data_IF_643834073665
#
_entry.id   IF_643834073665
#
_cell.length_a   1.000
_cell.length_b   1.000
_cell.length_c   1.000
_cell.angle_alpha   90.00
_cell.angle_beta   90.00
_cell.angle_gamma   90.00
#
_symmetry.space_group_name_H-M   'P 1'
#
loop_
_entity.id
_entity.type
_entity.pdbx_description
1 polymer ?
#
# COMPACT_ATOMS: atom_id res chain seq x y z
N UNK A 1 21.43 9.50 46.03
CA UNK A 1 19.87 9.18 46.54
C UNK A 1 19.30 10.77 46.31
N UNK A 2 18.32 10.57 46.17
CA UNK A 2 17.64 11.90 45.43
C UNK A 2 16.32 11.64 44.30
N UNK A 3 15.25 10.92 44.63
CA UNK A 3 14.39 10.23 44.09
C UNK A 3 13.31 11.12 42.86
N UNK A 4 14.02 11.73 41.75
CA UNK A 4 12.78 12.13 41.00
C UNK A 4 11.82 11.74 40.48
N UNK A 5 10.73 11.36 41.31
CA UNK A 5 8.98 10.77 40.93
C UNK A 5 9.29 10.52 39.63
N UNK A 6 9.12 9.80 39.26
CA UNK A 6 8.47 9.22 37.59
C UNK A 6 7.13 9.84 37.89
N UNK A 7 6.43 10.75 37.12
CA UNK A 7 5.56 11.18 36.91
C UNK A 7 4.64 10.19 36.28
N UNK A 8 4.14 9.06 36.71
CA UNK A 8 2.98 8.28 36.43
C UNK A 8 2.00 9.20 36.35
N UNK A 9 1.56 9.81 35.34
CA UNK A 9 0.51 10.00 34.65
C UNK A 9 -0.27 8.95 34.02
N UNK A 10 -1.01 8.40 34.58
CA UNK A 10 -1.81 7.01 34.27
C UNK A 10 -2.60 7.70 32.74
N UNK A 11 -2.04 8.61 31.69
CA UNK A 11 -3.46 8.48 30.90
C UNK A 11 -4.56 7.96 31.03
N UNK A 12 -5.61 8.48 31.04
CA UNK A 12 -7.03 7.63 30.71
C UNK A 12 -7.07 7.15 29.31
N UNK A 13 -7.16 5.91 29.33
CA UNK A 13 -7.37 5.31 28.19
C UNK A 13 -8.66 6.06 27.19
N UNK A 14 -8.75 6.47 26.35
CA UNK A 14 -10.01 7.12 25.40
C UNK A 14 -10.93 5.61 25.00
N UNK A 15 -12.28 6.54 25.42
CA UNK A 15 -13.81 5.32 25.01
C UNK A 15 -13.23 4.80 23.56
N UNK A 16 -13.84 4.29 23.11
CA UNK A 16 -13.66 3.87 21.81
C UNK A 16 -14.28 4.26 20.26
N UNK A 17 -15.23 5.38 21.04
CA UNK A 17 -15.82 6.67 20.01
C UNK A 17 -15.02 7.50 19.94
N UNK A 18 -13.66 7.91 20.97
CA UNK A 18 -13.27 8.65 21.13
C UNK A 18 -11.77 8.96 19.07
N UNK A 19 -12.06 10.22 19.26
CA UNK A 19 -11.28 11.12 17.88
C UNK A 19 -9.83 10.55 17.79
N UNK A 20 -9.32 10.41 19.39
CA UNK A 20 -7.78 9.79 19.73
C UNK A 20 -7.48 8.59 18.80
N UNK A 21 -8.60 7.66 18.72
CA UNK A 21 -8.45 6.76 17.84
C UNK A 21 -8.26 6.88 16.19
N UNK A 22 -8.89 7.76 15.43
CA UNK A 22 -8.28 8.63 14.32
C UNK A 22 -6.63 8.73 13.93
N UNK A 23 -6.66 8.01 13.27
CA UNK A 23 -5.13 7.93 13.01
C UNK A 23 -4.96 8.02 11.10
N UNK A 24 -6.02 8.63 10.62
CA UNK A 24 -6.32 8.59 9.06
C UNK A 24 -5.67 9.24 8.36
N UNK A 25 -5.41 10.72 9.27
CA UNK A 25 -4.00 11.64 8.35
C UNK A 25 -2.80 11.23 8.82
N UNK A 26 -2.39 10.41 9.92
CA UNK A 26 -1.01 9.63 9.96
C UNK A 26 -0.73 8.75 9.03
N UNK A 27 -1.77 7.84 9.22
CA UNK A 27 -1.91 6.60 8.44
C UNK A 27 -1.28 7.49 6.54
N UNK A 28 -2.32 8.33 6.38
CA UNK A 28 -1.84 8.62 4.98
C UNK A 28 -0.32 9.27 4.69
N UNK A 29 0.24 10.05 5.70
CA UNK A 29 1.69 10.41 5.72
C UNK A 29 2.73 9.16 5.96
N UNK A 30 2.44 8.10 5.98
CA UNK A 30 3.33 7.22 6.79
C UNK A 30 2.98 5.65 5.47
N UNK A 31 1.77 5.38 4.58
CA UNK A 31 1.48 4.43 3.55
C UNK A 31 2.18 5.04 2.48
N UNK A 32 2.08 3.41 2.20
CA UNK A 32 3.02 2.77 0.70
C UNK A 32 4.12 2.30 1.61
N UNK A 33 5.19 1.80 0.75
CA UNK A 33 6.74 1.28 0.91
C UNK A 33 7.83 2.11 0.11
N UNK A 34 8.73 2.11 0.57
CA UNK A 34 9.81 3.53 -0.26
C UNK A 34 10.57 2.63 -0.92
N UNK A 35 10.20 1.86 -2.06
CA UNK A 35 10.49 1.15 -3.04
C UNK A 35 10.82 2.08 -4.28
N UNK A 36 11.69 2.11 -4.95
CA UNK A 36 11.51 2.90 -6.21
C UNK A 36 10.09 2.25 -7.29
N UNK A 37 9.82 2.76 -7.90
CA UNK A 37 8.51 2.30 -8.98
C UNK A 37 9.75 1.61 -10.00
N UNK A 38 9.01 0.72 -10.35
CA UNK A 38 9.67 -0.41 -11.34
C UNK A 38 8.93 -0.56 -12.70
N UNK A 39 9.29 -0.48 -13.94
CA UNK A 39 8.81 -0.77 -15.31
C UNK A 39 9.30 -2.12 -15.85
N UNK A 40 8.82 -2.94 -15.65
CA UNK A 40 9.65 -4.27 -16.66
C UNK A 40 10.02 -5.44 -15.25
N UNK A 41 9.85 -4.78 -14.22
CA UNK A 41 10.71 -5.88 -13.13
C UNK A 41 9.65 -5.75 -11.72
N UNK A 42 10.20 -7.06 -10.67
CA UNK A 42 9.81 -6.79 -9.31
C UNK A 42 10.76 -5.61 -8.63
N UNK A 43 10.71 -5.63 -7.01
CA UNK A 43 11.75 -4.41 -6.21
C UNK A 43 12.83 -5.21 -6.07
N UNK A 44 13.07 -6.24 -6.56
CA UNK A 44 14.72 -7.20 -6.22
C UNK A 44 14.89 -6.96 -7.89
N UNK A 45 14.47 -7.20 -9.10
CA UNK A 45 14.87 -7.06 -9.83
C UNK A 45 14.42 -8.29 -10.61
N UNK A 46 13.63 -9.04 -10.03
CA UNK A 46 13.34 -10.19 -10.82
C UNK A 46 11.40 -10.75 -11.37
N UNK A 47 11.27 -11.14 -12.04
CA UNK A 47 10.15 -11.46 -12.78
C UNK A 47 9.91 -10.35 -14.01
N UNK A 48 11.31 -10.99 -14.71
CA UNK A 48 11.55 -9.46 -16.01
C UNK A 48 10.23 -10.20 -16.88
N UNK A 49 10.25 -8.49 -17.47
CA UNK A 49 9.71 -8.26 -18.79
C UNK A 49 9.90 -8.78 -19.96
N UNK A 50 9.05 -9.61 -21.07
CA UNK A 50 9.93 -10.18 -21.85
C UNK A 50 8.81 -9.49 -23.18
N UNK A 51 9.50 -8.57 -23.85
CA UNK A 51 8.78 -8.07 -25.46
C UNK A 51 8.54 -6.72 -25.14
N UNK A 52 7.55 -5.99 -25.92
CA UNK A 52 8.04 -4.63 -26.08
C UNK A 52 6.92 -3.74 -25.25
N UNK A 53 7.39 -2.45 -25.12
CA UNK A 53 6.61 -1.78 -24.43
C UNK A 53 6.56 -0.75 -24.65
N UNK A 54 5.37 0.56 -25.22
CA UNK A 54 5.33 1.66 -25.69
C UNK A 54 4.73 3.02 -25.26
N UNK A 55 4.48 2.44 -24.01
CA UNK A 55 4.15 3.25 -22.72
C UNK A 55 3.36 2.54 -21.28
N UNK A 56 3.97 3.82 -20.12
CA UNK A 56 3.69 2.96 -19.42
C UNK A 56 3.10 4.43 -18.49
N UNK A 57 1.74 4.20 -17.40
CA UNK A 57 1.11 5.07 -16.95
C UNK A 57 0.80 4.90 -15.36
N UNK A 58 1.26 6.33 -14.49
CA UNK A 58 0.33 6.46 -13.34
C UNK A 58 -0.43 7.07 -12.96
N UNK A 59 -2.26 6.98 -12.79
CA UNK A 59 -2.88 8.17 -12.29
C UNK A 59 -3.07 7.81 -10.52
N UNK A 60 -3.73 9.28 -10.07
CA UNK A 60 -3.84 8.94 -8.84
C UNK A 60 -4.96 9.76 -8.95
N UNK A 61 -5.76 9.03 -9.56
CA UNK A 61 -7.31 8.34 -9.31
C UNK A 61 -7.74 6.98 -9.96
N UNK A 62 -8.75 6.34 -9.92
CA UNK A 62 -9.24 5.23 -10.89
C UNK A 62 -10.29 6.57 -12.23
N UNK A 63 -9.62 5.93 -12.89
CA UNK A 63 -9.74 6.16 -14.48
C UNK A 63 -11.67 5.55 -14.78
N UNK A 64 -12.53 5.94 -15.40
CA UNK A 64 -13.61 5.57 -15.81
C UNK A 64 -13.22 4.13 -16.86
N UNK A 65 -14.56 3.43 -17.34
CA UNK A 65 -14.65 2.55 -18.31
C UNK A 65 -14.30 3.42 -19.54
N UNK A 66 -15.40 4.39 -19.24
CA UNK A 66 -14.96 5.00 -21.11
C UNK A 66 -13.46 5.75 -20.87
N UNK A 67 -12.99 6.29 -20.30
CA UNK A 67 -11.45 7.27 -20.12
C UNK A 67 -10.73 5.78 -20.51
N UNK A 68 -10.37 4.73 -19.78
CA UNK A 68 -10.09 3.57 -20.42
C UNK A 68 -10.17 2.96 -21.63
N UNK A 69 -11.20 3.09 -22.34
CA UNK A 69 -11.72 2.72 -24.07
C UNK A 69 -11.11 3.61 -24.51
N UNK A 70 -11.15 5.37 -24.06
CA UNK A 70 -10.63 5.87 -25.08
C UNK A 70 -8.39 6.19 -25.56
N UNK A 71 -8.23 5.44 -24.03
CA UNK A 71 -6.96 5.14 -23.60
C UNK A 71 -6.60 3.99 -24.56
N UNK A 72 -7.48 3.28 -24.57
CA UNK A 72 -6.73 2.01 -25.86
C UNK A 72 -7.34 2.21 -27.35
N UNK A 73 -8.66 3.22 -27.73
CA UNK A 73 -8.48 3.71 -29.18
C UNK A 73 -7.14 4.61 -29.67
N UNK A 74 -6.85 5.73 -28.82
CA UNK A 74 -5.71 6.60 -28.68
C UNK A 74 -4.98 6.53 -27.64
N UNK A 75 -3.79 5.90 -27.60
CA UNK A 75 -3.00 6.46 -25.93
C UNK A 75 -3.19 7.65 -25.98
N UNK A 76 -2.89 8.89 -26.69
CA UNK A 76 -3.21 10.21 -25.67
C UNK A 76 -4.57 10.45 -25.06
N UNK A 77 -5.67 9.96 -25.75
CA UNK A 77 -7.01 10.10 -24.95
C UNK A 77 -7.86 11.38 -24.99
N UNK A 78 -7.00 12.43 -24.81
CA UNK A 78 -7.24 13.42 -24.54
C UNK A 78 -7.02 13.75 -23.09
N UNK A 79 -6.37 13.10 -22.28
CA UNK A 79 -6.12 13.29 -20.82
C UNK A 79 -4.96 13.12 -20.76
N UNK A 80 -3.80 14.07 -21.25
CA UNK A 80 -2.48 14.30 -21.09
C UNK A 80 -2.64 15.44 -20.22
N UNK A 81 -3.89 16.73 -19.99
CA UNK A 81 -3.71 17.67 -19.03
C UNK A 81 -4.69 17.03 -18.01
N UNK A 82 -4.81 15.95 -17.53
CA UNK A 82 -5.44 15.70 -16.11
C UNK A 82 -4.58 15.48 -15.27
N UNK A 83 -4.50 16.73 -14.24
CA UNK A 83 -3.24 16.72 -12.98
C UNK A 83 -3.12 15.51 -12.14
N UNK A 84 -4.08 14.39 -12.26
CA UNK A 84 -4.34 13.45 -12.10
C UNK A 84 -2.81 12.27 -12.60
N UNK A 85 -3.01 12.83 -13.72
CA UNK A 85 -1.88 12.20 -14.71
C UNK A 85 -0.08 12.08 -13.55
N UNK A 86 -0.04 11.40 -12.78
CA UNK A 86 1.44 11.42 -12.05
C UNK A 86 2.50 11.27 -12.89
N UNK A 87 2.32 10.07 -13.93
CA UNK A 87 3.44 9.81 -14.57
C UNK A 87 3.12 9.31 -15.93
N UNK A 88 4.10 9.47 -16.95
CA UNK A 88 3.86 9.02 -18.37
C UNK A 88 5.03 8.72 -19.05
N UNK A 89 5.44 7.65 -19.01
CA UNK A 89 6.59 7.25 -19.51
C UNK A 89 6.10 6.90 -21.19
N UNK A 90 6.84 7.74 -21.86
CA UNK A 90 6.28 7.26 -23.53
C UNK A 90 7.70 6.86 -23.57
N UNK A 91 7.82 4.86 -23.51
CA UNK A 91 8.59 4.12 -24.08
C UNK A 91 9.28 3.96 -25.48
N UNK A 92 9.55 5.07 -25.97
CA UNK A 92 9.64 5.20 -27.81
C UNK A 92 11.51 5.56 -28.06
N UNK A 93 11.60 6.60 -26.74
CA UNK A 93 13.06 6.66 -26.44
C UNK A 93 13.70 6.55 -25.49
N UNK A 94 15.04 6.27 -25.58
CA UNK A 94 15.93 6.65 -23.99
C UNK A 94 16.71 7.65 -24.61
N UNK A 95 17.30 8.63 -23.71
CA UNK A 95 18.26 9.83 -23.72
C UNK A 95 19.02 9.45 -22.91
N UNK A 96 20.63 8.91 -22.71
CA UNK A 96 21.73 8.71 -22.10
C UNK A 96 21.03 7.83 -20.63
N UNK A 97 20.64 6.34 -21.36
CA UNK A 97 19.39 5.44 -20.69
C UNK A 97 18.50 5.92 -19.62
N UNK A 98 17.46 7.52 -20.20
CA UNK A 98 16.51 8.03 -18.98
C UNK A 98 15.61 8.37 -20.21
N UNK A 99 14.21 7.77 -19.75
CA UNK A 99 12.95 7.76 -20.49
C UNK A 99 12.82 8.84 -19.68
N UNK A 100 12.24 10.16 -19.74
CA UNK A 100 11.68 11.23 -19.10
C UNK A 100 10.28 11.00 -19.27
N UNK A 101 9.28 12.02 -18.07
CA UNK A 101 7.93 11.77 -17.31
C UNK A 101 7.38 12.90 -18.24
N UNK A 102 6.18 12.80 -19.56
CA UNK A 102 6.04 13.38 -20.35
C UNK A 102 4.66 14.07 -19.35
N UNK A 103 4.27 13.92 -18.30
CA UNK A 103 3.68 14.45 -17.32
C UNK A 103 3.54 15.50 -16.43
N UNK A 104 5.01 15.49 -16.44
CA UNK A 104 6.04 16.80 -15.83
C UNK A 104 7.70 16.76 -15.82
N UNK A 105 8.29 17.67 -15.02
CA UNK A 105 9.45 17.53 -15.17
C UNK A 105 10.16 16.66 -13.95
N UNK A 106 9.59 16.05 -13.62
CA UNK A 106 10.40 15.29 -12.43
C UNK A 106 9.48 13.69 -12.53
N UNK A 107 9.96 12.65 -11.98
CA UNK A 107 9.70 11.57 -11.94
C UNK A 107 10.92 10.75 -13.28
N UNK A 108 11.53 10.69 -13.96
CA UNK A 108 12.22 10.22 -14.70
C UNK A 108 12.32 9.14 -13.97
N UNK A 109 12.55 8.03 -15.70
CA UNK A 109 12.81 6.54 -15.34
C UNK A 109 13.92 5.88 -16.10
N UNK A 110 14.90 5.55 -15.27
CA UNK A 110 16.02 4.99 -15.76
C UNK A 110 16.32 3.70 -15.88
N UNK A 111 17.33 3.48 -16.92
CA UNK A 111 17.81 2.10 -17.45
C UNK A 111 18.12 1.72 -16.46
N UNK A 112 18.23 0.66 -15.75
CA UNK A 112 18.92 -0.11 -15.25
C UNK A 112 19.14 -1.80 -16.04
N UNK A 113 20.32 -2.11 -16.44
CA UNK A 113 20.38 -3.24 -17.00
C UNK A 113 20.19 -2.48 -18.77
N UNK A 114 20.07 -3.75 -19.64
CA UNK A 114 20.05 -3.96 -21.10
C UNK A 114 18.62 -3.65 -21.34
N UNK A 115 17.99 -2.35 -21.94
CA UNK A 115 16.80 -2.02 -22.69
C UNK A 115 17.09 -1.19 -23.44
N UNK A 116 16.25 -1.11 -25.17
CA UNK A 116 17.02 -0.69 -25.72
C UNK A 116 15.78 -0.39 -26.59
N UNK A 117 15.78 1.21 -27.65
CA UNK A 117 14.57 1.08 -28.04
C UNK A 117 14.84 0.22 -29.73
N UNK A 118 13.38 -0.60 -29.61
CA UNK A 118 13.01 -1.28 -31.04
C UNK A 118 11.23 -0.99 -31.84
N UNK A 119 11.93 -0.69 -32.94
CA UNK A 119 10.43 -0.52 -33.71
C UNK A 119 9.42 0.48 -32.75
N UNK A 120 9.98 1.59 -32.50
CA UNK A 120 9.15 2.98 -31.79
C UNK A 120 8.69 2.05 -30.32
N UNK A 121 8.65 1.43 -29.75
CA UNK A 121 9.11 0.85 -28.08
C UNK A 121 10.12 0.67 -27.74
N UNK A 122 10.29 0.54 -26.45
CA UNK A 122 11.13 0.01 -25.61
C UNK A 122 11.33 -2.15 -24.80
N UNK A 123 12.55 -2.92 -25.95
CA UNK A 123 12.46 -3.79 -25.90
C UNK A 123 13.10 -4.25 -24.59
N UNK A 124 12.51 -5.07 -24.16
CA UNK A 124 13.27 -5.83 -22.75
C UNK A 124 13.39 -7.19 -23.24
N UNK A 125 14.22 -7.88 -22.62
CA UNK A 125 15.01 -8.76 -22.54
C UNK A 125 14.92 -10.05 -22.08
N UNK A 126 14.42 -9.30 -20.47
CA UNK A 126 15.23 -9.72 -19.10
C UNK A 126 15.98 -9.29 -18.38
N UNK A 127 16.97 -8.76 -19.34
CA UNK A 127 18.27 -8.15 -18.73
C UNK A 127 18.33 -6.61 -18.26
N UNK A 128 17.05 -6.02 -18.32
CA UNK A 128 16.88 -4.70 -18.19
C UNK A 128 15.60 -3.81 -17.87
N UNK A 129 15.22 -3.33 -17.45
CA UNK A 129 13.99 -2.40 -16.87
C UNK A 129 14.19 -0.84 -16.54
N UNK A 130 13.16 -0.75 -16.02
CA UNK A 130 13.09 1.30 -15.83
C UNK A 130 12.85 1.10 -14.04
N UNK A 131 13.73 2.02 -13.56
CA UNK A 131 13.59 2.66 -12.41
C UNK A 131 13.04 4.14 -11.97
N UNK A 132 12.14 4.29 -11.35
CA UNK A 132 11.85 5.71 -11.06
C UNK A 132 12.37 6.10 -9.54
N UNK A 133 12.79 7.06 -9.18
CA UNK A 133 13.31 6.90 -8.01
C UNK A 133 12.39 7.23 -6.48
N UNK A 134 12.52 6.61 -5.66
CA UNK A 134 11.47 7.25 -4.68
C UNK A 134 10.79 8.23 -4.38
N UNK A 135 9.75 8.38 -4.71
CA UNK A 135 8.67 10.15 -4.52
C UNK A 135 7.25 9.64 -3.60
N UNK A 136 6.91 10.65 -2.66
CA UNK A 136 5.48 9.94 -2.62
C UNK A 136 4.37 10.51 -3.52
N UNK A 137 4.60 11.36 -4.61
CA UNK A 137 3.71 10.99 -6.27
C UNK A 137 3.16 9.73 -6.40
N UNK A 138 4.31 8.67 -6.36
CA UNK A 138 3.89 7.45 -6.55
C UNK A 138 3.83 6.59 -5.39
N UNK A 139 2.82 7.17 -4.75
CA UNK A 139 2.12 6.58 -3.57
C UNK A 139 0.47 6.75 -3.30
N UNK A 140 -0.25 7.08 -4.14
CA UNK A 140 -1.56 6.68 -4.33
C UNK A 140 -2.55 6.13 -3.39
N UNK A 141 -3.10 6.50 -2.40
CA UNK A 141 -3.74 5.98 -1.42
C UNK A 141 -5.11 5.75 -1.45
N UNK A 142 -6.31 6.30 -1.89
CA UNK A 142 -7.37 6.05 -1.86
C UNK A 142 -7.91 5.35 -3.39
N UNK A 143 -7.42 6.41 -4.42
CA UNK A 143 -7.68 5.86 -5.79
C UNK A 143 -6.51 5.84 -6.63
N UNK A 144 -6.32 4.67 -7.57
CA UNK A 144 -5.40 4.92 -8.72
C UNK A 144 -5.87 4.09 -10.02
N UNK A 145 -4.97 4.19 -11.48
CA UNK A 145 -4.76 3.59 -12.66
C UNK A 145 -3.26 3.71 -12.80
N UNK A 146 -3.45 1.93 -13.21
CA UNK A 146 -1.61 1.53 -13.72
C UNK A 146 -2.36 1.21 -15.34
N UNK A 147 -1.93 1.48 -16.02
CA UNK A 147 -1.75 1.41 -17.95
C UNK A 147 -0.61 1.26 -18.72
N UNK A 148 -0.43 0.08 -19.33
CA UNK A 148 0.62 0.08 -20.34
C UNK A 148 -0.03 -0.28 -21.93
N UNK A 149 0.80 0.08 -22.65
CA UNK A 149 0.48 -0.73 -24.31
C UNK A 149 1.83 -1.92 -24.49
N UNK A 150 1.48 -3.03 -24.10
CA UNK A 150 2.82 -4.35 -24.16
C UNK A 150 2.30 -4.79 -25.31
N UNK A 151 3.30 -5.67 -25.84
CA UNK A 151 3.59 -6.46 -26.93
C UNK A 151 4.52 -7.69 -26.07
N UNK A 152 3.74 -8.22 -25.30
CA UNK A 152 4.33 -9.55 -24.64
C UNK A 152 4.88 -10.63 -25.40
N UNK A 153 6.08 -11.17 -25.37
CA UNK A 153 6.60 -12.58 -25.60
C UNK A 153 5.63 -13.66 -25.21
N UNK A 154 6.42 -15.02 -24.86
CA UNK A 154 5.29 -16.31 -24.49
C UNK A 154 6.23 -16.02 -23.10
N UNK A 155 5.50 -15.92 -21.49
CA UNK A 155 6.05 -15.58 -20.15
C UNK A 155 6.22 -16.53 -19.50
N UNK A 156 7.40 -16.33 -19.04
CA UNK A 156 7.36 -17.92 -17.49
C UNK A 156 5.77 -18.13 -16.95
N UNK A 157 5.67 -19.43 -15.76
CA UNK A 157 4.70 -19.53 -15.38
C UNK A 157 3.97 -18.22 -14.06
N UNK A 158 5.02 -17.91 -13.48
CA UNK A 158 4.78 -16.80 -12.84
C UNK A 158 4.63 -15.69 -12.98
N UNK A 159 4.32 -15.13 -15.16
CA UNK A 159 4.32 -13.87 -15.89
C UNK A 159 5.39 -13.18 -15.48
N UNK A 160 5.45 -11.89 -15.70
CA UNK A 160 6.39 -10.66 -15.41
C UNK A 160 5.60 -9.35 -15.06
N UNK A 161 6.48 -8.61 -14.66
CA UNK A 161 5.61 -7.12 -14.03
C UNK A 161 5.90 -6.46 -15.24
N UNK A 162 4.66 -6.05 -15.22
CA UNK A 162 4.48 -4.55 -15.66
C UNK A 162 4.99 -3.30 -15.47
N UNK A 163 4.07 -2.70 -14.19
CA UNK A 163 4.38 -1.76 -13.06
C UNK A 163 4.46 -2.26 -11.77
N UNK A 164 5.14 -2.01 -11.09
CA UNK A 164 5.52 -3.04 -9.75
C UNK A 164 6.08 -1.48 -9.06
N UNK A 165 5.08 -1.44 -7.78
CA UNK A 165 5.98 -0.91 -6.63
C UNK A 165 5.52 -1.77 -5.42
N UNK A 166 5.86 -3.16 -5.49
CA UNK A 166 5.75 -3.12 -4.12
C UNK A 166 7.00 -4.60 -3.82
N UNK A 167 6.85 -4.38 -2.29
CA UNK A 167 8.27 -5.41 -1.48
C UNK A 167 8.00 -6.89 -2.06
N UNK A 168 8.45 -7.37 -2.54
CA UNK A 168 8.77 -8.51 -3.48
C UNK A 168 7.72 -9.76 -2.43
N UNK A 169 6.96 -10.49 -2.38
CA UNK A 169 6.49 -11.46 -1.66
C UNK A 169 5.41 -10.51 -0.65
N UNK A 170 5.30 -9.39 -0.51
CA UNK A 170 4.19 -8.63 0.30
C UNK A 170 3.11 -7.62 -0.20
N UNK A 171 1.80 -7.38 0.03
CA UNK A 171 0.73 -6.45 -0.92
C UNK A 171 1.09 -5.07 0.33
N UNK A 172 2.17 -4.94 0.16
CA UNK A 172 2.56 -2.90 0.85
C UNK A 172 2.65 -2.18 -0.36
N UNK A 173 2.07 -2.20 -1.47
CA UNK A 173 1.47 -1.12 -2.92
C UNK A 173 0.49 -1.73 -4.09
N UNK A 174 1.40 -1.39 -4.58
CA UNK A 174 0.61 -1.72 -6.16
C UNK A 174 1.53 -2.05 -7.52
N UNK A 175 0.50 -3.22 -7.93
CA UNK A 175 1.48 -3.65 -9.05
C UNK A 175 0.34 -4.31 -10.57
N UNK A 176 0.94 -4.01 -11.46
CA UNK A 176 0.12 -4.84 -12.64
C UNK A 176 1.40 -5.52 -12.92
N UNK A 177 0.52 -7.08 -13.12
CA UNK A 177 1.33 -8.03 -13.84
C UNK A 177 0.72 -8.97 -14.58
N UNK A 178 1.18 -10.01 -15.48
CA UNK A 178 1.05 -10.67 -16.27
C UNK A 178 0.37 -12.05 -15.53
N UNK A 179 0.37 -12.18 -14.40
CA UNK A 179 0.54 -13.69 -13.44
C UNK A 179 -0.85 -14.21 -13.71
N UNK A 180 -1.00 -15.54 -14.15
CA UNK A 180 0.07 -16.54 -14.64
C UNK A 180 0.35 -16.06 -15.88
N UNK A 181 1.85 -16.27 -16.52
CA UNK A 181 2.23 -16.34 -18.30
C UNK A 181 1.86 -15.19 -18.75
N UNK A 182 0.53 -15.25 -19.43
CA UNK A 182 0.11 -13.76 -20.39
C UNK A 182 -1.24 -13.71 -20.15
N UNK A 183 -1.58 -13.74 -18.85
CA UNK A 183 -2.22 -13.37 -17.98
C UNK A 183 -2.70 -11.54 -17.94
N UNK A 184 -3.52 -11.40 -16.28
CA UNK A 184 -3.22 -10.22 -15.90
C UNK A 184 -3.68 -10.00 -14.69
N UNK A 185 -2.78 -9.59 -13.62
CA UNK A 185 -3.15 -9.47 -12.61
C UNK A 185 -2.61 -7.83 -11.78
N UNK A 186 -3.51 -7.65 -10.56
CA UNK A 186 -3.84 -6.42 -10.20
C UNK A 186 -3.47 -6.52 -8.67
N UNK A 187 -2.79 -6.25 -7.86
CA UNK A 187 -2.84 -6.30 -6.48
C UNK A 187 -2.63 -5.08 -6.23
N UNK A 188 -2.99 -4.85 -4.81
CA UNK A 188 -3.54 -3.51 -4.09
C UNK A 188 -2.96 -4.01 -2.73
N UNK A 189 -2.67 -2.99 -1.71
CA UNK A 189 -3.01 -3.09 -0.47
C UNK A 189 -4.43 -3.26 -0.08
N UNK A 190 -5.25 -3.02 -0.53
CA UNK A 190 -6.78 -3.64 -0.41
C UNK A 190 -7.43 -4.92 -1.21
N UNK A 191 -6.48 -5.61 -1.92
CA UNK A 191 -7.18 -6.95 -3.13
C UNK A 191 -6.18 -7.08 -3.93
N UNK A 192 -7.03 -8.47 -4.52
CA UNK A 192 -5.94 -8.94 -5.92
C UNK A 192 -7.11 -9.08 -6.86
N UNK A 193 -7.19 -9.20 -7.70
CA UNK A 193 -8.40 -9.35 -8.98
C UNK A 193 -7.43 -9.66 -10.07
N UNK A 194 -7.46 -10.82 -10.70
CA UNK A 194 -6.90 -11.86 -12.03
C UNK A 194 -8.00 -11.90 -13.02
N UNK A 195 -7.04 -12.09 -14.03
CA UNK A 195 -8.20 -12.46 -15.07
C UNK A 195 -7.26 -13.12 -15.87
N UNK A 196 -7.47 -14.63 -16.74
CA UNK A 196 -6.59 -14.84 -17.56
C UNK A 196 -6.84 -14.18 -19.01
N UNK A 197 -5.99 -13.34 -19.22
CA UNK A 197 -6.03 -12.72 -20.19
C UNK A 197 -5.57 -13.70 -21.61
N UNK A 198 -4.86 -14.27 -21.28
CA UNK A 198 -4.19 -14.43 -22.79
C UNK A 198 -3.39 -13.91 -23.93
N UNK A 199 -3.00 -12.76 -23.25
CA UNK A 199 -2.20 -11.90 -24.27
C UNK A 199 -1.51 -12.62 -25.38
N UNK A 200 -1.75 -12.61 -26.23
CA UNK A 200 -0.76 -12.91 -27.72
C UNK A 200 0.04 -12.46 -27.75
N UNK A 201 1.24 -13.84 -27.52
CA UNK A 201 2.69 -13.06 -28.13
C UNK A 201 2.87 -12.27 -29.21
N UNK A 202 3.57 -11.40 -29.55
CA UNK A 202 3.56 -10.61 -30.24
C UNK A 202 2.86 -9.68 -31.20
N UNK A 203 1.53 -9.81 -30.30
CA UNK A 203 0.55 -8.98 -30.41
C UNK A 203 0.32 -7.35 -29.45
N UNK A 204 0.04 -6.32 -29.93
CA UNK A 204 -0.25 -5.36 -29.03
C UNK A 204 -1.66 -5.12 -28.45
N UNK A 205 -1.61 -5.21 -26.91
CA UNK A 205 -2.50 -4.57 -25.87
C UNK A 205 -2.67 -4.09 -25.18
N UNK A 206 -3.89 -3.06 -25.21
CA UNK A 206 -3.61 -2.26 -23.68
C UNK A 206 -4.46 -2.60 -22.61
N UNK A 207 -3.93 -2.26 -21.92
CA UNK A 207 -3.84 -3.21 -20.60
C UNK A 207 -3.71 -2.12 -19.27
N UNK A 208 -4.72 -2.39 -18.27
CA UNK A 208 -5.03 -1.63 -17.22
C UNK A 208 -5.71 -2.16 -16.05
N UNK A 209 -5.28 -1.79 -14.59
CA UNK A 209 -5.51 -2.07 -13.63
C UNK A 209 -6.32 -0.44 -12.84
N UNK A 210 -7.38 -0.56 -12.25
CA UNK A 210 -7.75 0.88 -11.40
C UNK A 210 -8.44 0.17 -10.47
N UNK A 211 -8.28 0.95 -9.24
CA UNK A 211 -8.65 0.68 -8.06
C UNK A 211 -8.77 1.75 -7.55
N UNK A 212 -10.03 1.72 -6.49
CA UNK A 212 -11.04 2.55 -5.69
C UNK A 212 -11.26 1.95 -4.33
N UNK A 213 -10.18 2.79 -3.46
CA UNK A 213 -10.56 2.11 -1.82
C UNK A 213 -11.84 2.33 -1.26
N UNK A 214 -13.16 2.64 -2.04
CA UNK A 214 -14.62 2.87 -1.50
C UNK A 214 -15.41 1.92 -2.32
N UNK A 215 -14.77 1.24 -3.33
CA UNK A 215 -15.48 0.78 -4.69
C UNK A 215 -14.62 -0.97 -5.18
N UNK A 216 -13.93 -1.15 -6.17
CA UNK A 216 -13.50 -1.94 -6.44
C UNK A 216 -11.99 -1.95 -7.31
N UNK A 217 -11.19 -2.91 -7.60
CA UNK A 217 -10.06 -3.18 -7.83
C UNK A 217 -11.06 -3.86 -9.39
N UNK A 218 -10.28 -3.47 -10.60
CA UNK A 218 -10.66 -3.41 -12.06
C UNK A 218 -9.76 -3.58 -13.08
N UNK A 219 -9.74 -4.94 -13.73
CA UNK A 219 -8.81 -4.86 -14.73
C UNK A 219 -9.13 -4.92 -16.26
N UNK A 220 -8.68 -4.16 -17.00
CA UNK A 220 -9.10 -4.07 -18.58
C UNK A 220 -7.90 -4.15 -19.50
N UNK A 221 -8.83 -5.14 -20.70
CA UNK A 221 -7.96 -5.51 -21.73
C UNK A 221 -8.23 -4.83 -22.85
N UNK A 222 -7.91 -3.93 -23.64
CA UNK A 222 -8.29 -2.95 -25.16
C UNK A 222 -9.55 -2.23 -24.44
N UNK A 223 -9.29 -1.64 -23.45
CA UNK A 223 -10.48 -0.88 -23.00
C UNK A 223 -11.42 -1.47 -22.44
N UNK A 224 -11.80 -2.63 -22.89
CA UNK A 224 -12.78 -3.28 -22.41
C UNK A 224 -12.77 -3.70 -20.32
N UNK A 225 -12.95 -3.62 -19.71
CA UNK A 225 -13.66 -4.29 -18.50
C UNK A 225 -13.25 -5.89 -18.39
N UNK A 226 -12.57 -6.69 -17.80
CA UNK A 226 -12.80 -8.04 -18.01
C UNK A 226 -12.42 -8.90 -16.33
N UNK A 227 -12.67 -8.16 -15.30
CA UNK A 227 -12.64 -8.42 -14.64
C UNK A 227 -12.82 -6.86 -13.05
N UNK A 228 -13.20 -7.76 -11.66
CA UNK A 228 -13.83 -6.62 -10.93
C UNK A 228 -13.70 -7.63 -9.87
N UNK A 229 -13.56 -6.69 -8.71
CA UNK A 229 -13.15 -7.26 -6.72
C UNK A 229 -13.64 -6.11 -6.33
N UNK A 230 -14.59 -6.64 -4.98
CA UNK A 230 -14.89 -5.42 -4.25
C UNK A 230 -13.48 -4.92 -3.65
N UNK A 231 -13.19 -3.81 -3.47
CA UNK A 231 -12.01 -3.73 -2.57
C UNK A 231 -12.13 -4.03 -1.10
N UNK A 232 -11.06 -4.74 -0.33
CA UNK A 232 -11.10 -4.84 1.22
C UNK A 232 -11.27 -3.82 1.83
N UNK A 233 -11.82 -3.26 2.69
CA UNK A 233 -12.17 -2.42 3.89
C UNK A 233 -10.62 -2.24 4.91
N UNK A 234 -9.77 -1.06 4.22
CA UNK A 234 -9.02 -0.53 5.11
C UNK A 234 -9.32 -0.56 6.84
N UNK A 235 -9.24 -2.03 7.02
CA UNK A 235 -9.28 -1.90 8.59
C UNK A 235 -8.01 -1.28 9.42
N UNK A 236 -8.29 -0.02 9.37
CA UNK A 236 -7.33 0.98 9.84
C UNK A 236 -6.65 -0.09 11.59
N UNK A 237 -5.85 -0.26 12.07
CA UNK A 237 -5.27 -0.73 13.58
C UNK A 237 -6.19 -0.69 14.37
N UNK A 238 -6.79 -1.54 14.96
CA UNK A 238 -8.17 -1.56 16.04
C UNK A 238 -7.66 -1.49 17.36
N UNK A 239 -6.66 -0.28 17.70
CA UNK A 239 -5.89 0.21 18.55
C UNK A 239 -7.04 0.63 19.46
N UNK A 240 -8.61 1.37 19.52
CA UNK A 240 -9.46 1.49 19.90
C UNK A 240 -10.04 0.03 21.00
N UNK A 241 -10.16 -0.92 19.93
CA UNK A 241 -10.29 -2.45 20.76
C UNK A 241 -9.40 -2.62 22.09
N UNK A 242 -7.98 -2.61 21.86
CA UNK A 242 -6.87 -2.58 22.50
C UNK A 242 -7.51 -1.65 23.51
N UNK A 243 -7.31 -0.49 23.63
CA UNK A 243 -8.22 0.82 24.62
C UNK A 243 -9.43 -0.10 25.42
N UNK A 244 -9.94 -0.71 24.84
CA UNK A 244 -11.55 -1.06 25.64
C UNK A 244 -10.62 -2.42 26.01
N UNK A 245 -10.15 -3.22 25.12
CA UNK A 245 -9.80 -4.61 26.35
C UNK A 245 -8.86 -3.98 27.34
N UNK A 246 -8.16 -2.80 27.97
CA UNK A 246 -7.30 -2.51 28.79
C UNK A 246 -8.24 -1.66 29.73
N UNK A 247 -9.37 -1.45 29.23
CA UNK A 247 -10.41 -0.83 30.08
C UNK A 247 -11.20 -2.39 30.91
N UNK A 248 -11.59 -3.31 30.20
CA UNK A 248 -12.47 -4.38 30.72
C UNK A 248 -11.76 -5.05 31.73
N UNK A 249 -9.63 -5.24 31.43
CA UNK A 249 -8.80 -5.72 32.12
C UNK A 249 -8.67 -5.41 33.81
N UNK A 250 -9.04 -3.90 33.86
CA UNK A 250 -8.56 -2.79 34.81
C UNK A 250 -9.90 -3.07 35.63
N UNK A 251 -11.41 -2.99 34.53
CA UNK A 251 -12.20 -3.43 35.44
C UNK A 251 -12.37 -4.30 36.16
N UNK A 252 -11.50 -5.90 35.76
CA UNK A 252 -11.60 -6.92 36.22
C UNK A 252 -10.67 -7.14 37.30
N UNK A 253 -9.90 -5.99 38.14
CA UNK A 253 -8.13 -5.80 38.96
C UNK A 253 -7.67 -6.72 37.70
N UNK A 254 -7.15 -7.00 36.75
CA UNK A 254 -6.07 -7.53 35.61
C UNK A 254 -4.91 -6.26 35.39
N UNK A 255 -5.28 -4.83 35.80
CA UNK A 255 -4.14 -4.09 35.20
C UNK A 255 -3.00 -4.10 35.62
N UNK A 256 -2.09 -4.96 36.16
CA UNK A 256 -1.14 -5.75 36.11
C UNK A 256 -0.66 -6.76 35.46
N UNK A 257 -1.37 -7.11 34.75
CA UNK A 257 -1.05 -8.43 34.02
C UNK A 257 -0.59 -7.94 32.44
N UNK A 258 0.37 -9.25 32.24
CA UNK A 258 0.90 -8.88 30.76
C UNK A 258 -0.12 -8.32 29.72
N UNK A 259 -1.04 -8.88 29.24
CA UNK A 259 -2.17 -8.94 28.46
C UNK A 259 -2.41 -7.04 29.06
N UNK A 260 -2.72 -6.39 29.80
CA UNK A 260 -3.38 -5.42 30.13
C UNK A 260 -1.71 -4.04 30.14
N UNK A 261 -0.76 -4.74 30.07
CA UNK A 261 0.31 -4.09 29.89
C UNK A 261 0.85 -3.92 28.61
N UNK A 262 0.67 -5.13 27.74
CA UNK A 262 0.75 -4.79 26.90
C UNK A 262 -0.31 -4.13 26.08
N UNK A 263 -1.54 -4.05 26.20
CA UNK A 263 -2.65 -3.27 25.70
C UNK A 263 -2.29 -1.88 25.99
N UNK A 264 -1.88 -1.62 27.37
CA UNK A 264 -1.16 -0.37 27.81
C UNK A 264 0.07 0.41 26.99
N UNK A 265 0.84 -0.83 26.59
CA UNK A 265 1.79 -0.25 25.44
C UNK A 265 1.64 0.53 24.09
N UNK A 266 0.65 -0.43 23.84
CA UNK A 266 -0.21 -0.30 22.31
C UNK A 266 -0.98 0.79 21.80
N UNK A 267 -1.43 1.86 23.74
CA UNK A 267 -2.07 2.85 23.34
C UNK A 267 -1.36 4.16 23.76
N UNK A 268 -0.24 3.84 24.45
CA UNK A 268 0.50 4.54 24.68
C UNK A 268 1.87 4.91 23.28
N UNK A 269 1.74 4.33 22.56
CA UNK A 269 2.63 4.28 21.39
C UNK A 269 1.49 5.28 19.88
N UNK A 270 -0.15 4.92 20.25
CA UNK A 270 -1.28 5.57 19.81
C UNK A 270 -1.10 7.24 20.23
N UNK A 271 -0.53 7.68 21.59
CA UNK A 271 -0.42 9.03 22.32
C UNK A 271 0.68 9.13 21.80
N UNK A 272 1.98 8.75 21.60
CA UNK A 272 3.26 9.55 20.86
C UNK A 272 3.21 9.82 19.74
N UNK A 273 2.28 9.10 18.62
CA UNK A 273 1.48 9.26 17.16
C UNK A 273 1.02 10.77 17.21
N UNK A 274 0.10 10.90 18.51
CA UNK A 274 -0.40 12.16 18.61
C UNK A 274 -0.08 13.45 18.82
N UNK A 275 0.62 12.99 19.71
CA UNK A 275 1.71 14.11 20.36
C UNK A 275 2.87 14.44 19.71
N UNK A 276 3.54 13.59 18.78
CA UNK A 276 4.54 13.85 17.72
C UNK A 276 3.83 15.21 17.05
N UNK A 277 2.55 14.50 16.34
CA UNK A 277 1.74 15.07 15.02
C UNK A 277 1.77 17.11 15.90
N UNK A 278 1.04 16.79 17.30
CA UNK A 278 1.17 18.42 18.29
C UNK A 278 1.93 18.79 18.46
N UNK A 279 3.24 18.12 18.20
CA UNK A 279 4.70 19.14 18.11
C UNK A 279 4.53 19.34 16.72
N UNK A 280 4.58 19.24 16.16
CA UNK A 280 5.28 19.42 15.00
C UNK A 280 4.40 20.45 14.15
N UNK A 281 3.00 20.43 14.73
CA UNK A 281 1.88 21.21 14.35
C UNK A 281 2.09 23.26 14.99
N UNK A 282 2.63 23.08 15.78
CA UNK A 282 3.09 23.79 17.07
C UNK A 282 5.09 24.42 16.87
N UNK A 283 5.61 24.05 16.05
CA UNK A 283 6.62 24.27 15.42
C UNK A 283 8.03 23.75 16.67
N UNK A 284 7.61 22.87 17.38
CA UNK A 284 7.90 22.47 18.73
C UNK A 284 9.10 21.23 18.38
N UNK A 285 8.94 20.48 17.04
CA UNK A 285 9.45 19.74 16.84
C UNK A 285 10.32 19.54 15.44
N UNK A 286 11.34 20.10 15.05
CA UNK A 286 11.86 20.40 14.17
C UNK A 286 12.05 19.01 12.94
N UNK A 287 11.32 19.69 11.72
CA UNK A 287 11.26 18.28 10.63
C UNK A 287 12.33 18.05 10.55
N UNK A 288 12.68 16.35 10.04
CA UNK A 288 13.55 15.85 8.96
C UNK A 288 13.84 16.42 7.68
N UNK A 289 14.96 15.73 7.02
CA UNK A 289 14.43 15.60 5.40
C UNK A 289 13.51 14.66 5.03
N UNK A 290 12.71 15.01 3.82
CA UNK A 290 11.22 14.55 3.50
C UNK A 290 11.65 12.76 4.00
N UNK A 291 12.77 12.16 2.98
CA UNK A 291 12.81 10.72 3.55
C UNK A 291 13.02 10.51 5.14
N UNK A 292 13.79 11.12 5.63
CA UNK A 292 14.15 10.52 6.77
C UNK A 292 12.27 10.80 7.77
N UNK A 293 11.80 12.08 7.43
CA UNK A 293 10.99 12.56 8.18
C UNK A 293 9.70 11.55 8.16
N UNK A 294 9.37 10.33 7.04
CA UNK A 294 8.75 9.90 6.50
C UNK A 294 9.02 8.53 7.04
N UNK A 295 9.75 8.07 7.42
CA UNK A 295 11.14 6.89 7.90
C UNK A 295 10.22 6.65 9.94
N UNK A 296 10.68 8.28 10.35
CA UNK A 296 10.31 8.53 11.21
C UNK A 296 9.04 8.05 11.58
N UNK A 297 8.35 8.72 11.06
CA UNK A 297 6.56 8.64 11.36
C UNK A 297 6.46 7.34 10.94
N UNK A 298 6.39 6.53 10.21
CA UNK A 298 6.72 4.57 10.37
C UNK A 298 6.77 4.40 10.82
N UNK A 299 7.58 4.55 11.47
CA UNK A 299 8.22 3.78 12.97
C UNK A 299 7.34 3.77 13.98
N UNK A 300 6.92 4.69 14.27
CA UNK A 300 5.78 4.57 15.41
C UNK A 300 4.48 3.85 14.92
N UNK A 301 4.02 3.85 13.74
CA UNK A 301 2.56 2.85 13.20
C UNK A 301 3.10 1.79 13.61
N UNK A 302 4.30 1.18 12.50
CA UNK A 302 4.66 -0.25 12.74
C UNK A 302 4.91 -0.59 14.07
N UNK A 303 5.83 -0.05 14.53
CA UNK A 303 5.92 -0.59 16.11
C UNK A 303 4.26 -0.71 16.72
N UNK A 304 3.31 0.20 16.87
CA UNK A 304 2.18 0.29 17.51
C UNK A 304 1.50 -1.09 16.94
N UNK A 305 1.46 -1.11 15.60
CA UNK A 305 0.85 -2.60 14.23
C UNK A 305 1.48 -3.94 14.91
N UNK A 306 2.74 -3.66 15.41
CA UNK A 306 3.69 -5.29 15.70
C UNK A 306 3.21 -5.78 16.85
N UNK A 307 2.75 -4.41 17.93
CA UNK A 307 2.39 -4.76 19.31
C UNK A 307 0.94 -5.07 19.14
N UNK A 308 0.24 -4.98 18.35
CA UNK A 308 -1.86 -5.77 18.24
C UNK A 308 -1.36 -6.89 17.71
N UNK A 309 -0.57 -6.93 16.60
CA UNK A 309 -0.38 -8.31 15.95
C UNK A 309 -0.22 -9.16 17.24
N UNK A 310 1.42 -9.05 17.41
CA UNK A 310 1.68 -10.01 18.21
C UNK A 310 0.59 -10.16 20.12
N UNK A 311 0.00 -9.43 20.49
CA UNK A 311 -1.14 -9.03 21.37
C UNK A 311 -1.98 -10.31 20.87
N UNK A 312 -2.66 -10.39 19.73
CA UNK A 312 -3.58 -10.71 19.03
C UNK A 312 -3.43 -12.06 18.96
N UNK A 313 -1.76 -12.63 18.50
CA UNK A 313 -1.70 -14.36 18.66
C UNK A 313 -1.20 -14.61 19.90
N UNK A 314 -0.85 -13.85 20.71
CA UNK A 314 -1.07 -14.28 22.13
C UNK A 314 -2.59 -14.98 22.52
N UNK A 315 -3.21 -13.78 22.49
CA UNK A 315 -4.59 -14.30 22.66
C UNK A 315 -5.25 -15.15 22.02
N UNK A 316 -5.41 -15.24 21.00
CA UNK A 316 -5.78 -15.95 20.11
C UNK A 316 -5.26 -17.89 20.91
N UNK A 317 -4.37 -18.00 21.46
CA UNK A 317 -4.04 -19.48 21.87
C UNK A 317 -4.62 -19.83 23.22
N UNK A 318 -5.20 -18.59 24.13
CA UNK A 318 -5.55 -18.85 25.41
C UNK A 318 -7.22 -19.74 25.31
N UNK A 319 -8.13 -19.46 24.11
CA UNK A 319 -9.61 -20.43 24.32
C UNK A 319 -9.24 -21.74 24.75
N UNK A 320 -8.68 -22.36 24.27
CA UNK A 320 -7.99 -23.81 24.86
C UNK A 320 -7.07 -23.98 25.65
N UNK A 321 -6.52 -23.22 26.95
CA UNK A 321 -5.76 -23.27 27.96
C UNK A 321 -6.31 -23.96 29.19
N UNK A 322 -5.73 -24.76 29.62
CA UNK A 322 -5.89 -25.19 31.09
C UNK A 322 -5.94 -24.45 32.28
N UNK A 323 -5.28 -22.95 32.00
CA UNK A 323 -5.50 -21.71 33.21
C UNK A 323 -6.82 -20.93 33.31
N UNK A 324 -7.01 -21.01 34.48
CA UNK A 324 -8.40 -20.02 34.51
C UNK A 324 -8.10 -18.93 34.52
N UNK A 325 -7.13 -18.47 34.41
CA UNK A 325 -6.86 -16.41 34.19
C UNK A 325 -6.53 -16.60 33.19
N UNK A 326 -5.98 -17.13 31.96
CA UNK A 326 -6.24 -17.16 30.51
C UNK A 326 -7.71 -17.60 29.83
N UNK A 327 -8.26 -18.29 30.39
CA UNK A 327 -9.63 -18.43 30.01
C UNK A 327 -10.28 -17.26 30.69
N UNK A 328 -10.07 -16.44 31.72
CA UNK A 328 -10.94 -14.99 32.16
C UNK A 328 -9.91 -13.96 30.90
N UNK A 329 -9.58 -13.76 31.08
CA UNK A 329 -8.46 -13.21 29.76
C UNK A 329 -9.14 -13.33 28.55
N UNK A 330 -9.16 -14.32 28.03
CA UNK A 330 -9.74 -14.58 27.13
C UNK A 330 -11.20 -14.11 26.72
N UNK A 331 -12.16 -14.60 27.54
CA UNK A 331 -13.61 -14.06 27.38
C UNK A 331 -13.82 -12.78 27.52
N UNK A 332 -12.87 -11.65 28.46
CA UNK A 332 -12.41 -10.33 28.35
C UNK A 332 -12.37 -9.91 26.59
N UNK A 333 -11.59 -10.49 25.96
CA UNK A 333 -10.80 -10.14 24.71
C UNK A 333 -12.37 -10.35 23.97
N UNK A 334 -12.86 -11.69 24.13
CA UNK A 334 -13.94 -11.73 22.90
C UNK A 334 -15.48 -10.91 23.12
N UNK A 335 -15.61 -10.07 24.16
CA UNK A 335 -16.53 -9.25 24.90
C UNK A 335 -15.61 -7.76 24.24
N UNK A 336 -15.12 -7.88 23.64
CA UNK A 336 -14.46 -6.51 23.33
C UNK A 336 -14.57 -6.21 21.98
N UNK A 337 -14.90 -7.37 20.93
CA UNK A 337 -14.53 -7.30 19.40
C UNK A 337 -16.04 -7.53 18.69
N UNK A 338 -17.50 -7.42 20.00
CA UNK A 338 -18.56 -7.46 19.89
C UNK A 338 -19.33 -6.12 19.82
N UNK A 339 -18.87 -5.22 20.12
CA UNK A 339 -19.43 -3.91 20.45
C UNK A 339 -19.35 -2.83 18.96
N UNK A 340 -19.69 -3.33 18.26
CA UNK A 340 -20.18 -2.30 17.27
C UNK A 340 -21.74 -2.77 17.22
N UNK A 341 -22.71 -0.98 17.58
CA UNK A 341 -23.50 -1.16 17.93
C UNK A 341 -24.25 -1.47 19.53
N UNK A 342 -24.26 -0.25 20.29
CA UNK A 342 -25.64 -0.01 21.39
C UNK A 342 -24.84 1.28 21.71
N UNK A 343 -25.63 2.42 20.62
CA UNK A 343 -25.90 4.15 21.23
C UNK A 343 -27.31 3.68 21.39
N UNK A 344 -27.62 4.74 22.01
CA UNK A 344 -28.75 4.76 22.70
C UNK A 344 -30.09 5.14 21.58
#
# INVERSE_FOLDING_TARGET
IGGGRARTHAAVVPPGSDPFWDLSEYLALTAGNRRPLRIGANSDGGDRFLGLMRRARLWNRALTPEEVAGLAADPSGGLEGDPALVADYRLTELRDGVCRNAAGEALEAKAVGEVRVEEGALRFTGEGYLEVSLDPRLQPQEAYTLDAWVCPEELPEMGARIIDKVTAGVDDGYLLDTCPRNSLRLITEQGVVGFDARLSPGEWAHVAGAFDATGELRLYVNGRLVASTPARERRGPQFARFGAFYRSLAAAGLAESYEALHARLIVDYVHAIHERERLKAEGKLSELPPLSQHAADRSYLQAAQRLAEGLTTVLSSYPGADDPRRQRVAALWAQTGGSSDAGP
#
